data_IF_118497876038
#
_entry.id   IF_118497876038
#
_cell.length_a   1.000
_cell.length_b   1.000
_cell.length_c   1.000
_cell.angle_alpha   90.00
_cell.angle_beta   90.00
_cell.angle_gamma   90.00
#
_symmetry.space_group_name_H-M   'P 1'
#
loop_
_entity.id
_entity.type
_entity.pdbx_description
1 polymer ?
#
# COMPACT_ATOMS: atom_id res chain seq x y z
N UNK A 1 16.56 19.67 33.95
CA UNK A 1 16.06 19.02 33.09
C UNK A 1 16.88 17.59 34.06
N UNK A 2 15.53 16.96 33.84
CA UNK A 2 15.67 15.57 35.25
C UNK A 2 16.38 14.17 33.82
N UNK A 3 17.38 13.73 34.68
CA UNK A 3 17.93 12.75 33.87
C UNK A 3 17.29 11.97 32.96
N UNK A 4 16.21 11.52 33.22
CA UNK A 4 15.10 11.00 32.65
C UNK A 4 14.73 11.60 31.28
N UNK A 5 14.27 12.75 31.13
CA UNK A 5 13.90 13.81 30.00
C UNK A 5 14.88 13.50 28.76
N UNK A 6 16.24 13.95 29.62
CA UNK A 6 17.25 13.86 28.84
C UNK A 6 17.62 11.88 28.01
N UNK A 7 17.47 11.38 28.81
CA UNK A 7 17.09 9.65 27.86
C UNK A 7 16.42 10.11 27.13
N UNK A 8 15.03 10.04 27.38
CA UNK A 8 13.52 10.40 26.31
C UNK A 8 13.83 10.98 25.19
N UNK A 9 14.32 12.21 25.09
CA UNK A 9 15.47 13.05 23.92
C UNK A 9 15.91 12.50 22.98
N UNK A 10 17.27 11.69 23.82
CA UNK A 10 18.03 11.01 23.37
C UNK A 10 17.55 9.63 22.45
N UNK A 11 16.80 8.98 23.34
CA UNK A 11 16.13 7.90 22.28
C UNK A 11 15.46 7.92 21.07
N UNK A 12 14.62 9.01 21.41
CA UNK A 12 13.20 9.54 20.28
C UNK A 12 14.12 10.27 19.52
N UNK A 13 15.28 10.86 19.34
CA UNK A 13 16.16 11.47 17.91
C UNK A 13 16.92 10.40 17.44
N UNK A 14 17.17 9.05 18.31
CA UNK A 14 17.89 7.94 17.76
C UNK A 14 17.11 7.56 17.10
N UNK A 15 15.74 7.44 17.29
CA UNK A 15 14.68 6.52 16.48
C UNK A 15 14.33 7.21 15.48
N UNK A 16 13.68 8.77 15.41
CA UNK A 16 13.48 9.33 14.51
C UNK A 16 14.82 9.74 13.16
N UNK A 17 16.00 9.34 13.79
CA UNK A 17 16.97 9.15 12.53
C UNK A 17 17.32 8.42 11.93
N UNK A 18 17.13 6.98 12.68
CA UNK A 18 17.30 5.75 11.72
C UNK A 18 16.04 5.80 11.13
N UNK A 19 14.74 6.05 10.87
CA UNK A 19 13.45 6.38 10.25
C UNK A 19 13.69 7.17 8.93
N UNK A 20 14.71 8.52 9.66
CA UNK A 20 14.97 9.07 8.44
C UNK A 20 15.74 8.30 7.60
N UNK A 21 17.08 8.04 8.01
CA UNK A 21 18.08 7.01 7.17
C UNK A 21 17.28 5.69 6.55
N UNK A 22 16.38 5.42 6.69
CA UNK A 22 15.94 4.24 6.27
C UNK A 22 14.70 4.36 4.83
N UNK A 23 14.38 5.62 5.23
CA UNK A 23 13.91 6.56 4.08
C UNK A 23 14.57 7.05 3.24
N UNK A 24 15.47 7.61 3.55
CA UNK A 24 16.73 8.21 2.01
C UNK A 24 17.29 7.03 1.57
N UNK A 25 17.57 5.62 1.89
CA UNK A 25 18.10 5.07 1.60
C UNK A 25 17.94 3.73 1.06
N UNK A 26 16.42 4.24 0.77
CA UNK A 26 15.47 3.24 0.24
C UNK A 26 16.18 1.99 -0.89
N UNK A 27 16.82 2.31 -2.27
CA UNK A 27 17.51 1.47 -3.03
C UNK A 27 18.73 0.64 -2.84
N UNK A 28 19.12 0.70 -1.49
CA UNK A 28 20.47 -0.33 -1.09
C UNK A 28 19.95 -1.70 -0.24
N UNK A 29 18.69 -1.71 -0.14
CA UNK A 29 18.45 -2.91 0.80
C UNK A 29 18.49 -4.05 0.49
N UNK A 30 18.21 -5.30 1.13
CA UNK A 30 18.07 -6.65 0.79
C UNK A 30 17.03 -7.46 0.25
N UNK A 31 16.98 -7.84 -1.07
CA UNK A 31 15.62 -8.53 -1.48
C UNK A 31 15.54 -9.46 -0.95
N UNK A 32 14.61 -9.27 0.58
CA UNK A 32 13.30 -10.60 1.26
C UNK A 32 12.19 -11.00 0.27
N UNK A 33 12.01 -12.23 0.38
CA UNK A 33 10.80 -12.61 -0.24
C UNK A 33 9.34 -12.23 0.26
N UNK A 34 8.33 -11.81 -0.27
CA UNK A 34 7.24 -11.14 0.12
C UNK A 34 6.73 -11.80 0.57
N UNK A 35 6.45 -13.02 0.63
CA UNK A 35 5.76 -13.81 1.61
C UNK A 35 6.62 -14.26 2.92
N UNK A 36 7.60 -14.04 2.99
CA UNK A 36 8.14 -14.20 4.18
C UNK A 36 8.02 -13.10 5.25
N UNK A 37 8.12 -11.24 4.52
CA UNK A 37 7.77 -10.33 4.91
C UNK A 37 6.38 -10.31 5.43
N UNK A 38 5.18 -10.70 4.41
CA UNK A 38 4.04 -10.84 4.85
C UNK A 38 3.45 -11.81 6.26
N UNK A 39 4.56 -13.44 6.33
CA UNK A 39 4.21 -14.08 7.37
C UNK A 39 4.73 -13.17 8.74
N UNK A 40 5.48 -12.14 8.67
CA UNK A 40 6.44 -11.49 10.01
C UNK A 40 5.33 -10.43 10.92
N UNK A 41 4.92 -9.57 9.02
CA UNK A 41 4.05 -8.54 9.76
C UNK A 41 2.65 -9.06 10.07
N UNK A 42 1.59 -10.05 9.67
CA UNK A 42 0.49 -10.71 10.22
C UNK A 42 0.85 -11.15 11.43
N UNK A 43 2.33 -12.07 12.12
CA UNK A 43 2.50 -12.38 13.05
C UNK A 43 2.78 -11.34 14.21
N UNK A 44 3.11 -10.07 13.68
CA UNK A 44 3.34 -8.88 14.67
C UNK A 44 2.10 -8.40 14.83
N UNK A 45 1.04 -7.81 14.14
CA UNK A 45 -0.03 -7.33 14.10
C UNK A 45 -0.64 -7.83 14.82
N UNK A 46 -0.98 -9.29 14.79
CA UNK A 46 -1.86 -10.25 15.89
C UNK A 46 -1.63 -10.57 17.10
N UNK A 47 -0.42 -10.73 17.21
CA UNK A 47 0.75 -11.36 18.74
C UNK A 47 1.09 -9.50 19.58
N UNK A 48 1.35 -8.81 18.68
CA UNK A 48 1.91 -7.50 19.98
C UNK A 48 0.97 -6.51 19.47
N UNK A 49 0.56 -6.16 18.27
CA UNK A 49 -0.02 -4.75 18.30
C UNK A 49 -1.77 -4.86 18.87
N UNK A 50 -1.97 -5.72 18.19
CA UNK A 50 -3.76 -5.91 18.85
C UNK A 50 -3.81 -6.05 20.40
N UNK A 51 -2.98 -7.05 21.03
CA UNK A 51 -2.96 -7.04 22.41
C UNK A 51 -2.14 -5.62 23.03
N UNK A 52 -1.54 -5.14 22.42
CA UNK A 52 -1.18 -3.86 22.91
C UNK A 52 -2.03 -2.91 23.31
N UNK A 53 -2.87 -2.86 22.10
CA UNK A 53 -4.28 -1.79 21.68
C UNK A 53 -5.83 -2.21 23.02
N UNK A 54 -5.79 -3.68 23.02
CA UNK A 54 -6.16 -4.36 23.90
C UNK A 54 -6.24 -3.65 25.32
N UNK A 55 -5.10 -3.82 25.69
CA UNK A 55 -4.71 -4.19 27.39
C UNK A 55 -4.06 -2.36 27.63
N UNK A 56 -4.18 -1.25 27.05
CA UNK A 56 -3.79 -0.30 27.26
C UNK A 56 -4.66 0.93 26.74
N UNK A 57 -5.63 0.72 26.05
CA UNK A 57 -7.05 1.44 26.00
C UNK A 57 -7.66 1.24 27.18
N UNK A 58 -7.43 2.76 27.92
CA UNK A 58 -8.18 2.56 29.18
C UNK A 58 -9.26 2.70 29.46
N UNK A 59 -10.00 3.02 28.59
CA UNK A 59 -11.71 2.72 28.33
C UNK A 59 -12.11 2.63 26.96
N UNK A 60 -13.37 1.70 26.96
CA UNK A 60 -13.58 1.47 25.74
C UNK A 60 -14.55 2.61 24.92
N UNK A 61 -14.15 3.15 23.55
CA UNK A 61 -15.35 4.33 23.41
C UNK A 61 -16.75 3.88 23.22
N UNK A 62 -17.46 4.67 24.43
CA UNK A 62 -18.79 4.71 24.61
C UNK A 62 -18.99 3.27 25.99
N UNK A 63 -17.68 2.95 26.79
CA UNK A 63 -18.12 1.97 27.42
C UNK A 63 -18.38 0.56 26.68
N UNK A 64 -18.50 0.24 25.75
CA UNK A 64 -19.00 -0.57 24.89
C UNK A 64 -17.63 -1.64 24.44
N UNK A 65 -17.64 -2.82 24.61
CA UNK A 65 -16.57 -3.79 24.31
C UNK A 65 -16.58 -4.00 22.62
N UNK A 66 -17.49 -3.67 21.78
CA UNK A 66 -17.69 -3.62 20.65
C UNK A 66 -16.86 -2.91 19.71
N UNK A 67 -16.27 -1.74 20.71
CA UNK A 67 -15.58 -0.66 19.91
C UNK A 67 -14.27 -0.79 20.16
N UNK A 68 -14.24 -1.27 20.93
CA UNK A 68 -12.17 -1.87 21.75
C UNK A 68 -11.40 -1.28 20.14
N UNK A 69 -11.99 -1.90 18.64
CA UNK A 69 -10.81 -2.17 17.52
C UNK A 69 -11.66 -0.49 16.97
N UNK A 70 -12.46 0.12 17.59
CA UNK A 70 -13.17 1.27 16.50
C UNK A 70 -11.62 1.86 15.79
N UNK A 71 -10.90 2.41 16.77
CA UNK A 71 -10.22 3.47 15.86
C UNK A 71 -9.15 2.60 14.61
N UNK A 72 -9.01 1.27 14.90
CA UNK A 72 -8.46 0.27 14.45
C UNK A 72 -9.12 0.88 12.75
N UNK A 73 -10.50 0.11 12.97
CA UNK A 73 -11.04 -0.06 11.82
C UNK A 73 -11.39 1.70 11.09
N UNK A 74 -11.23 2.84 12.04
CA UNK A 74 -11.36 4.05 11.24
C UNK A 74 -10.14 3.88 10.33
N UNK A 75 -8.84 3.99 11.17
CA UNK A 75 -7.31 3.84 10.38
C UNK A 75 -7.72 2.81 8.95
N UNK A 76 -7.64 1.51 8.90
CA UNK A 76 -8.37 0.74 7.85
C UNK A 76 -9.50 1.47 6.36
N UNK A 77 -10.60 1.75 6.87
CA UNK A 77 -11.65 1.87 6.12
C UNK A 77 -11.26 3.97 5.84
N UNK A 78 -10.10 4.45 6.42
CA UNK A 78 -9.66 5.44 5.80
C UNK A 78 -8.98 5.55 4.96
N UNK A 79 -7.81 4.42 4.78
CA UNK A 79 -6.97 4.60 3.97
C UNK A 79 -7.54 3.47 2.69
N UNK A 80 -8.64 2.55 3.25
CA UNK A 80 -9.46 2.03 1.82
C UNK A 80 -10.69 2.57 1.23
N UNK A 81 -10.98 3.97 1.75
CA UNK A 81 -12.13 4.61 1.25
C UNK A 81 -11.43 5.58 0.51
N UNK A 82 -10.18 6.35 0.69
CA UNK A 82 -9.45 7.21 0.16
C UNK A 82 -8.73 6.42 -1.39
N UNK A 83 -8.44 5.34 -1.16
CA UNK A 83 -7.94 4.41 -2.38
C UNK A 83 -8.97 4.17 -3.74
N UNK A 84 -10.22 4.12 -2.58
CA UNK A 84 -11.38 3.80 -3.50
C UNK A 84 -12.17 4.83 -4.42
N UNK A 85 -11.90 6.11 -3.54
CA UNK A 85 -12.50 7.55 -4.22
C UNK A 85 -11.53 7.57 -5.56
N UNK A 86 -10.66 7.38 -5.27
CA UNK A 86 -9.67 7.95 -6.78
C UNK A 86 -10.05 7.40 -7.53
N UNK A 87 -9.74 5.70 -7.59
CA UNK A 87 -9.98 5.03 -8.47
C UNK A 87 -11.40 4.64 -8.84
N UNK A 88 -12.31 5.42 -8.40
CA UNK A 88 -13.80 5.63 -8.94
C UNK A 88 -13.45 7.10 -10.00
N UNK A 89 -13.27 8.36 -9.29
CA UNK A 89 -13.41 9.55 -9.47
C UNK A 89 -12.50 9.96 -10.96
N UNK A 90 -11.01 9.03 -10.61
CA UNK A 90 -10.02 8.95 -12.09
C UNK A 90 -10.82 8.57 -13.23
N UNK A 91 -11.34 8.81 -14.24
CA UNK A 91 -11.54 9.03 -15.48
C UNK A 91 -12.80 7.66 -15.99
N UNK A 92 -13.65 7.93 -15.17
CA UNK A 92 -14.76 6.96 -15.23
C UNK A 92 -15.26 7.39 -16.74
N UNK A 93 -15.36 8.27 -17.43
CA UNK A 93 -15.41 8.49 -19.08
C UNK A 93 -14.94 7.77 -19.81
N UNK A 94 -13.35 7.92 -19.41
CA UNK A 94 -12.57 7.12 -20.33
C UNK A 94 -12.44 6.03 -20.01
N UNK A 95 -12.55 4.72 -18.98
CA UNK A 95 -12.30 3.61 -18.99
C UNK A 95 -14.19 3.38 -19.86
N UNK A 96 -15.00 4.01 -19.57
CA UNK A 96 -16.56 3.44 -20.21
C UNK A 96 -16.12 3.46 -22.06
N UNK A 97 -15.61 4.41 -22.27
CA UNK A 97 -15.44 4.75 -23.43
C UNK A 97 -14.20 3.39 -24.30
N UNK A 98 -13.21 3.71 -23.28
CA UNK A 98 -12.10 2.27 -24.09
C UNK A 98 -12.86 1.03 -23.01
N UNK A 99 -13.84 0.91 -22.85
CA UNK A 99 -14.79 -0.47 -22.81
C UNK A 99 -15.31 -1.12 -24.01
N UNK A 100 -16.01 0.01 -24.46
CA UNK A 100 -17.36 0.09 -25.26
C UNK A 100 -15.57 -0.18 -26.89
N UNK A 101 -14.48 0.78 -26.83
CA UNK A 101 -14.00 0.36 -27.81
C UNK A 101 -12.99 -0.70 -28.14
N UNK A 102 -12.81 -1.62 -26.80
CA UNK A 102 -12.32 -3.01 -26.88
C UNK A 102 -13.35 -4.05 -27.35
N UNK A 103 -14.95 -3.61 -27.22
CA UNK A 103 -15.93 -4.46 -27.09
C UNK A 103 -16.49 -4.77 -28.56
N UNK A 104 -15.87 -2.88 -29.34
CA UNK A 104 -16.23 -3.12 -31.09
C UNK A 104 -15.09 -3.50 -31.58
N UNK A 105 -13.53 -3.62 -30.99
CA UNK A 105 -12.26 -4.17 -31.63
C UNK A 105 -12.37 -5.58 -31.52
N UNK A 106 -13.10 -6.31 -30.70
CA UNK A 106 -13.45 -7.87 -30.42
C UNK A 106 -14.03 -8.14 -31.45
N UNK A 107 -15.65 -7.39 -31.66
CA UNK A 107 -16.42 -7.76 -32.30
C UNK A 107 -15.78 -7.79 -33.90
N UNK A 108 -15.04 -6.24 -34.38
CA UNK A 108 -14.49 -6.44 -35.14
C UNK A 108 -13.69 -7.90 -35.83
N UNK A 109 -12.93 -8.28 -34.75
CA UNK A 109 -12.21 -9.22 -35.23
C UNK A 109 -12.55 -10.91 -35.45
N UNK A 110 -13.86 -10.58 -34.58
CA UNK A 110 -14.88 -12.04 -34.96
C UNK A 110 -15.25 -11.74 -36.45
N UNK A 111 -15.59 -10.52 -36.65
CA UNK A 111 -16.33 -10.53 -38.52
C UNK A 111 -15.25 -10.77 -39.31
N UNK A 112 -14.15 -10.12 -39.40
CA UNK A 112 -12.36 -10.50 -39.98
C UNK A 112 -12.18 -11.89 -39.89
N UNK A 113 -12.43 -13.07 -38.70
CA UNK A 113 -11.87 -14.15 -38.86
C UNK A 113 -12.97 -15.22 -39.93
N UNK A 114 -14.08 -14.45 -39.89
CA UNK A 114 -15.61 -14.67 -40.80
C UNK A 114 -15.47 -14.46 -41.88
N UNK A 115 -15.14 -13.95 -42.40
CA UNK A 115 -14.35 -13.10 -43.91
C UNK A 115 -13.66 -14.15 -44.36
N UNK A 116 -12.03 -14.39 -43.68
CA UNK A 116 -11.17 -15.08 -44.02
C UNK A 116 -11.92 -16.50 -44.35
N UNK A 117 -12.39 -16.63 -43.09
CA UNK A 117 -13.03 -18.39 -43.39
C UNK A 117 -13.67 -18.54 -44.80
N UNK A 118 -14.92 -17.27 -44.81
CA UNK A 118 -15.56 -17.78 -45.90
C UNK A 118 -14.54 -17.63 -47.15
N UNK A 119 -13.50 -16.46 -47.56
CA UNK A 119 -12.93 -16.62 -48.36
C UNK A 119 -11.53 -18.09 -48.48
N UNK A 120 -11.26 -18.71 -47.24
CA UNK A 120 -10.12 -20.04 -47.42
C UNK A 120 -11.62 -20.96 -48.16
N UNK A 121 -12.74 -20.96 -47.93
CA UNK A 121 -13.77 -22.14 -48.52
C UNK A 121 -14.16 -21.49 -49.91
N UNK A 122 -14.03 -20.63 -50.38
CA UNK A 122 -14.42 -20.14 -51.59
C UNK A 122 -13.55 -19.85 -52.49
N UNK A 123 -12.35 -19.71 -52.08
CA UNK A 123 -11.24 -19.94 -52.88
C UNK A 123 -10.91 -21.63 -53.62
N UNK A 124 -11.03 -22.54 -52.24
CA UNK A 124 -11.04 -24.02 -52.80
C UNK A 124 -11.90 -24.59 -53.41
N UNK A 125 -12.85 -23.63 -53.95
CA UNK A 125 -14.12 -24.48 -54.43
C UNK A 125 -14.24 -24.04 -56.19
N UNK A 126 -12.99 -23.05 -56.40
CA UNK A 126 -12.70 -22.37 -57.58
C UNK A 126 -13.43 -22.06 -58.44
N UNK A 127 -14.68 -21.22 -57.61
CA UNK A 127 -16.12 -20.42 -58.03
C UNK A 127 -15.68 -19.10 -58.09
N UNK A 128 -14.82 -18.89 -58.58
CA UNK A 128 -14.73 -17.10 -58.25
C UNK A 128 -14.90 -16.20 -59.22
N UNK A 129 -15.37 -14.77 -59.55
CA UNK A 129 -15.15 -13.68 -60.47
C UNK A 129 -13.91 -12.89 -59.37
N UNK A 130 -12.80 -12.39 -60.51
CA UNK A 130 -12.17 -11.53 -59.95
C UNK A 130 -12.24 -10.27 -58.88
N UNK A 131 -13.69 -10.03 -59.52
CA UNK A 131 -14.30 -8.50 -58.98
C UNK A 131 -14.69 -9.20 -57.71
N UNK A 132 -15.56 -10.41 -57.73
CA UNK A 132 -15.83 -10.63 -55.89
C UNK A 132 -14.71 -10.71 -54.78
N UNK A 133 -13.37 -11.33 -55.24
CA UNK A 133 -12.21 -11.41 -54.67
C UNK A 133 -11.37 -10.11 -54.10
N UNK A 134 -11.31 -8.89 -55.32
CA UNK A 134 -11.04 -8.05 -55.28
C UNK A 134 -11.81 -6.83 -53.96
N UNK A 135 -13.36 -7.39 -54.18
CA UNK A 135 -14.20 -6.34 -53.14
C UNK A 135 -14.14 -7.03 -51.96
N UNK A 136 -14.30 -8.17 -51.70
CA UNK A 136 -13.63 -8.83 -50.31
C UNK A 136 -12.40 -8.52 -50.01
N UNK A 137 -11.20 -8.60 -50.35
CA UNK A 137 -10.04 -7.85 -49.98
C UNK A 137 -10.02 -6.62 -49.46
N UNK A 138 -10.65 -6.00 -50.37
CA UNK A 138 -10.80 -4.41 -50.49
C UNK A 138 -11.57 -4.17 -48.63
N UNK A 139 -12.70 -4.87 -48.63
CA UNK A 139 -13.40 -4.75 -47.50
C UNK A 139 -12.40 -5.27 -45.90
N UNK A 140 -11.55 -6.24 -46.36
CA UNK A 140 -11.06 -6.82 -44.71
C UNK A 140 -9.80 -5.96 -45.17
N UNK A 141 -8.88 -5.49 -45.64
CA UNK A 141 -7.86 -3.95 -45.60
C UNK A 141 -8.84 -3.03 -45.20
N UNK A 142 -9.98 -2.42 -44.97
CA UNK A 142 -10.48 -1.70 -44.65
C UNK A 142 -10.97 -2.23 -42.99
N UNK A 143 -11.58 -3.23 -42.86
CA UNK A 143 -11.83 -3.30 -41.33
C UNK A 143 -10.42 -3.27 -40.46
N UNK A 144 -9.67 -4.10 -41.00
CA UNK A 144 -8.10 -4.09 -40.36
C UNK A 144 -7.33 -2.72 -39.91
N UNK A 145 -7.80 -2.04 -41.06
CA UNK A 145 -7.44 -0.51 -40.83
C UNK A 145 -8.10 0.08 -39.51
N UNK A 146 -9.78 -0.04 -39.55
CA UNK A 146 -10.47 0.19 -38.38
C UNK A 146 -10.19 -0.12 -36.87
N UNK A 147 -9.67 -1.95 -36.67
CA UNK A 147 -9.23 -2.29 -36.00
C UNK A 147 -8.00 -1.71 -35.20
N UNK A 148 -6.61 -1.56 -36.44
CA UNK A 148 -5.46 -0.50 -36.02
C UNK A 148 -6.26 0.88 -35.27
N UNK A 149 -7.09 1.57 -35.84
CA UNK A 149 -7.76 3.01 -35.56
C UNK A 149 -8.17 2.34 -33.85
N UNK A 150 -9.04 1.41 -33.56
CA UNK A 150 -9.31 0.99 -32.39
C UNK A 150 -8.52 0.84 -31.22
N UNK A 151 -7.35 0.00 -31.79
CA UNK A 151 -6.55 -0.22 -30.67
C UNK A 151 -5.03 0.71 -30.50
N UNK A 152 -5.48 1.62 -31.18
CA UNK A 152 -4.47 2.94 -31.40
C UNK A 152 -5.70 4.09 -29.78
N UNK A 153 -6.80 3.83 -30.53
CA UNK A 153 -7.57 4.85 -29.42
C UNK A 153 -7.43 4.27 -27.98
N UNK A 154 -7.70 2.95 -27.91
CA UNK A 154 -7.64 1.72 -26.89
C UNK A 154 -6.22 2.53 -26.02
N UNK A 155 -5.02 2.49 -26.78
CA UNK A 155 -3.74 2.28 -25.90
C UNK A 155 -4.03 3.89 -25.91
N UNK A 156 -4.08 5.25 -26.09
CA UNK A 156 -4.47 6.41 -25.95
C UNK A 156 -5.29 6.62 -24.45
N UNK A 157 -6.28 6.19 -24.54
CA UNK A 157 -7.46 6.16 -23.15
C UNK A 157 -6.45 4.97 -22.04
N UNK A 158 -5.54 3.94 -22.40
CA UNK A 158 -5.30 3.27 -21.11
C UNK A 158 -3.86 3.89 -20.78
N UNK A 159 -2.73 5.11 -21.49
CA UNK A 159 -1.89 5.65 -21.12
C UNK A 159 -2.20 6.68 -20.41
N UNK A 160 -3.59 7.30 -20.89
CA UNK A 160 -4.40 8.32 -20.18
C UNK A 160 -4.84 7.80 -18.49
N UNK A 161 -5.80 7.29 -18.69
CA UNK A 161 -6.12 6.75 -17.50
C UNK A 161 -4.71 6.06 -16.16
N UNK A 162 -3.76 5.58 -16.92
CA UNK A 162 -2.65 4.99 -16.22
C UNK A 162 -1.73 6.43 -15.79
N UNK A 163 -1.84 6.89 -16.28
CA UNK A 163 -0.86 8.63 -15.94
C UNK A 163 -1.59 9.32 -14.92
N UNK A 164 -2.89 9.26 -15.15
CA UNK A 164 -3.64 10.31 -13.78
C UNK A 164 -4.08 9.25 -13.03
N UNK A 165 -4.16 8.33 -12.75
CA UNK A 165 -4.25 7.23 -11.66
C UNK A 165 -2.75 7.44 -11.17
N UNK A 166 -1.89 7.09 -11.51
CA UNK A 166 -0.65 6.65 -11.12
C UNK A 166 -0.06 7.90 -10.42
N UNK A 167 -0.46 9.08 -11.20
CA UNK A 167 -0.24 10.81 -10.09
C UNK A 167 -1.18 10.60 -9.05
N UNK A 168 -2.35 10.21 -9.02
CA UNK A 168 -3.47 10.34 -7.60
C UNK A 168 -3.13 9.88 -6.72
N UNK A 169 -3.24 8.10 -7.27
CA UNK A 169 -2.60 7.32 -5.94
C UNK A 169 -1.17 7.69 -5.16
N UNK A 170 0.08 7.95 -6.26
CA UNK A 170 1.11 8.55 -5.71
C UNK A 170 0.75 9.81 -4.61
N UNK A 171 -0.02 10.57 -5.09
CA UNK A 171 -0.53 12.14 -3.73
C UNK A 171 -1.01 11.43 -2.90
N UNK A 172 -1.67 10.30 -2.49
CA UNK A 172 -2.34 9.93 -1.64
C UNK A 172 -1.65 8.90 -1.06
N UNK A 173 -0.40 8.45 -1.44
CA UNK A 173 0.16 7.46 -1.17
C UNK A 173 1.69 8.31 -0.24
N UNK A 174 1.56 9.44 -0.43
CA UNK A 174 2.79 10.69 -0.48
C UNK A 174 2.42 11.02 0.89
N UNK A 175 0.81 11.48 0.75
CA UNK A 175 0.16 11.90 1.96
C UNK A 175 -0.32 11.00 3.15
N UNK A 176 -0.14 10.10 2.89
CA UNK A 176 -0.87 8.47 3.78
C UNK A 176 0.51 8.10 4.52
N UNK A 177 1.85 8.35 3.82
CA UNK A 177 2.86 7.70 4.64
C UNK A 177 3.69 8.98 5.15
N UNK A 178 3.48 10.16 4.82
CA UNK A 178 3.92 11.45 5.41
C UNK A 178 2.83 11.42 7.12
N UNK A 179 1.39 11.65 6.94
CA UNK A 179 1.35 11.55 8.33
C UNK A 179 1.12 10.55 8.93
N UNK A 180 1.47 9.47 8.07
CA UNK A 180 1.73 8.17 9.10
C UNK A 180 3.35 8.12 9.74
N UNK A 181 3.98 8.49 9.38
CA UNK A 181 5.72 8.56 9.43
C UNK A 181 5.70 9.99 10.82
N UNK A 182 4.79 10.63 10.46
CA UNK A 182 4.97 12.26 11.61
C UNK A 182 3.84 11.25 12.42
N UNK A 183 2.92 10.70 12.94
CA UNK A 183 2.34 10.14 13.85
C UNK A 183 3.30 9.07 14.22
N UNK A 184 4.46 8.43 13.85
CA UNK A 184 4.96 7.56 14.36
C UNK A 184 5.98 8.55 15.40
N UNK A 185 6.39 9.52 15.09
CA UNK A 185 7.24 10.05 15.49
C UNK A 185 6.72 10.75 16.88
N UNK A 186 5.38 11.33 16.71
CA UNK A 186 4.59 11.92 17.94
C UNK A 186 4.12 10.98 19.19
N UNK A 187 3.93 9.65 18.68
CA UNK A 187 3.86 8.62 19.48
C UNK A 187 4.75 7.57 20.09
N UNK A 188 5.96 7.83 19.34
CA UNK A 188 7.22 6.96 19.96
C UNK A 188 7.68 8.33 21.17
N UNK A 189 6.91 9.36 21.43
CA UNK A 189 7.63 10.52 22.51
C UNK A 189 6.30 10.05 23.63
N UNK A 190 4.99 9.73 23.09
CA UNK A 190 4.01 10.22 24.25
C UNK A 190 4.36 8.81 25.03
N UNK A 191 4.72 7.77 24.23
CA UNK A 191 5.20 6.10 24.95
C UNK A 191 6.15 6.09 25.73
N UNK A 192 7.41 6.89 25.41
CA UNK A 192 8.29 7.71 26.44
C UNK A 192 8.38 8.27 28.23
N UNK A 193 7.24 9.20 27.56
CA UNK A 193 7.45 9.84 28.73
C UNK A 193 6.24 9.82 29.52
N UNK A 194 5.00 8.86 29.24
CA UNK A 194 3.94 8.36 30.21
C UNK A 194 4.28 7.88 31.41
N UNK A 195 4.37 8.17 32.57
CA UNK A 195 4.53 7.77 33.92
C UNK A 195 4.15 7.04 34.36
N UNK A 196 2.94 6.65 33.86
CA UNK A 196 1.91 4.69 33.90
C UNK A 196 2.55 3.92 33.73
N UNK A 197 3.15 3.70 32.48
CA UNK A 197 3.90 2.81 31.99
C UNK A 197 5.19 2.15 33.02
N UNK A 198 5.38 1.54 33.68
CA UNK A 198 6.45 0.98 34.78
C UNK A 198 8.13 0.70 34.01
N UNK A 199 7.58 0.68 32.94
CA UNK A 199 9.28 0.41 32.06
C UNK A 199 8.49 1.38 30.63
N UNK A 200 8.86 2.18 30.04
CA UNK A 200 8.08 2.72 28.95
C UNK A 200 9.04 2.76 27.61
N UNK A 201 10.25 1.94 27.98
CA UNK A 201 11.35 1.17 26.84
C UNK A 201 11.22 0.41 26.09
N UNK A 202 10.05 -1.00 26.61
CA UNK A 202 9.64 -1.73 25.87
C UNK A 202 8.62 -1.62 24.98
N UNK A 203 7.51 -1.36 25.27
CA UNK A 203 6.51 -0.89 24.39
C UNK A 203 7.07 -0.01 23.00
N UNK A 204 7.83 0.76 23.78
CA UNK A 204 8.44 1.72 22.37
C UNK A 204 9.33 1.26 21.73
N UNK A 205 10.14 0.49 22.41
CA UNK A 205 11.07 -0.16 21.92
C UNK A 205 10.00 -1.14 20.46
N UNK A 206 9.22 -2.18 20.88
CA UNK A 206 8.40 -2.96 19.84
C UNK A 206 7.47 -2.22 18.91
N UNK A 207 6.66 -1.02 19.32
CA UNK A 207 6.20 -0.73 18.55
C UNK A 207 7.28 0.67 17.56
N UNK A 208 8.13 0.65 17.88
CA UNK A 208 9.52 1.32 17.02
C UNK A 208 9.80 0.30 15.86
N UNK A 209 10.54 -0.95 16.38
CA UNK A 209 10.64 -1.60 15.22
C UNK A 209 9.21 -2.30 14.51
N UNK A 210 8.12 -2.39 14.66
CA UNK A 210 6.84 -2.86 13.60
C UNK A 210 6.93 -1.66 12.87
N UNK A 211 6.68 -0.58 13.27
CA UNK A 211 6.31 0.79 12.59
C UNK A 211 7.58 0.97 11.23
N UNK A 212 9.25 0.79 11.43
CA UNK A 212 9.87 0.71 11.12
C UNK A 212 10.35 -0.52 10.25
N UNK A 213 9.95 -2.01 10.33
CA UNK A 213 9.56 -2.85 9.66
C UNK A 213 8.77 -2.66 8.58
N UNK A 214 7.47 -1.79 8.55
CA UNK A 214 6.61 -1.67 7.29
C UNK A 214 7.28 -0.41 6.91
N UNK A 215 8.33 0.76 7.25
CA UNK A 215 8.72 1.15 6.73
C UNK A 215 9.47 0.64 5.41
N UNK A 216 10.44 -0.69 6.07
CA UNK A 216 11.24 -1.00 5.07
C UNK A 216 10.36 -1.89 4.24
N UNK A 217 9.28 -2.33 4.39
CA UNK A 217 8.08 -2.95 3.03
C UNK A 217 7.43 -2.19 2.42
N UNK A 218 7.25 -0.85 2.74
CA UNK A 218 6.29 -0.21 2.15
C UNK A 218 6.87 0.06 0.40
N UNK A 219 8.17 0.65 0.59
CA UNK A 219 8.74 0.52 -0.63
C UNK A 219 9.09 -0.57 -1.16
N UNK A 220 8.75 -1.87 -1.22
CA UNK A 220 9.29 -2.91 -1.64
C UNK A 220 8.09 -3.06 -2.80
N UNK A 221 6.99 -2.38 -3.08
CA UNK A 221 5.68 -2.95 -3.35
C UNK A 221 6.00 -2.96 -5.37
N UNK A 222 5.77 -4.11 -5.33
CA UNK A 222 5.72 -4.37 -7.36
C UNK A 222 4.67 -3.24 -7.60
N UNK A 223 5.06 -3.51 -9.06
CA UNK A 223 4.20 -2.83 -10.32
C UNK A 223 2.58 -3.39 -9.67
N UNK A 224 1.35 -2.97 -9.69
CA UNK A 224 0.20 -3.36 -9.01
C UNK A 224 -0.53 -2.90 -10.13
N UNK A 225 -1.27 -3.81 -10.64
CA UNK A 225 -2.49 -4.00 -11.75
C UNK A 225 -3.57 -3.12 -11.12
N UNK A 226 -4.12 -2.00 -11.30
CA UNK A 226 -5.55 -1.04 -11.15
C UNK A 226 -6.24 -1.77 -11.26
N UNK A 227 -6.30 -2.32 -12.36
CA UNK A 227 -7.53 -2.91 -13.48
C UNK A 227 -7.51 -3.62 -14.44
N UNK A 228 -7.84 -5.29 -13.73
CA UNK A 228 -7.29 -6.26 -14.71
C UNK A 228 -8.25 -6.09 -16.44
N UNK A 229 -9.51 -5.71 -16.18
CA UNK A 229 -10.13 -6.09 -17.34
C UNK A 229 -9.61 -4.51 -18.51
N UNK A 230 -8.96 -4.05 -18.29
CA UNK A 230 -8.50 -3.10 -18.87
C UNK A 230 -6.60 -3.05 -19.13
N UNK A 231 -5.92 -3.91 -18.12
CA UNK A 231 -4.36 -3.96 -17.88
C UNK A 231 -3.75 -3.06 -17.76
N UNK A 232 -4.68 -2.17 -16.51
CA UNK A 232 -3.95 -0.92 -16.46
C UNK A 232 -3.23 -1.35 -14.95
N UNK A 233 -1.73 -0.72 -15.56
CA UNK A 233 -0.69 -0.87 -14.32
C UNK A 233 -0.75 -0.08 -13.90
N UNK A 234 -0.06 0.39 -12.40
CA UNK A 234 0.69 1.83 -12.00
C UNK A 234 2.09 1.69 -12.72
N UNK A 235 2.37 3.07 -13.06
CA UNK A 235 3.38 3.06 -13.29
C UNK A 235 4.37 3.81 -12.76
N UNK A 236 5.77 3.48 -12.10
CA UNK A 236 6.87 3.98 -11.41
C UNK A 236 7.66 4.72 -12.51
N UNK A 237 6.84 5.81 -12.10
CA UNK A 237 7.74 7.49 -12.46
C UNK A 237 8.83 7.72 -11.26
N UNK A 238 9.66 7.88 -11.73
CA UNK A 238 10.78 8.32 -10.73
C UNK A 238 10.54 9.87 -10.17
N UNK A 239 10.69 9.67 -8.67
CA UNK A 239 10.48 10.78 -7.95
C UNK A 239 11.25 12.11 -8.73
N UNK A 240 10.89 13.25 -8.41
CA UNK A 240 11.56 14.95 -8.29
C UNK A 240 12.34 14.88 -7.16
N UNK A 241 13.47 15.14 -7.07
CA UNK A 241 14.93 15.14 -5.96
C UNK A 241 14.29 16.06 -5.17
N UNK A 242 13.30 16.81 -4.95
CA UNK A 242 12.72 17.82 -3.76
C UNK A 242 11.81 16.90 -2.86
N UNK A 243 10.96 15.75 -3.11
CA UNK A 243 10.15 15.00 -2.31
C UNK A 243 11.01 13.96 -1.76
N UNK A 244 12.12 13.60 -2.32
CA UNK A 244 13.04 12.78 -1.61
C UNK A 244 13.52 12.97 -0.09
N UNK A 245 13.89 14.13 0.09
CA UNK A 245 13.97 14.44 1.68
C UNK A 245 12.84 14.89 2.59
N UNK A 246 11.63 15.26 1.81
CA UNK A 246 10.18 15.74 2.51
C UNK A 246 9.47 14.91 3.07
N UNK A 247 9.40 13.64 3.10
CA UNK A 247 8.93 12.15 3.46
C UNK A 247 9.82 11.49 4.58
N UNK A 248 11.08 11.27 4.47
CA UNK A 248 12.17 10.79 5.34
C UNK A 248 11.96 11.81 6.80
N UNK A 249 11.64 13.14 6.32
CA UNK A 249 12.08 14.35 7.88
C UNK A 249 10.55 14.19 8.43
N UNK A 250 9.51 13.73 8.10
CA UNK A 250 8.23 14.02 8.53
C UNK A 250 8.68 12.99 9.87
N UNK A 251 9.14 11.65 10.28
CA UNK A 251 9.32 10.80 11.82
C UNK A 251 9.72 12.27 12.56
N UNK A 252 10.82 12.82 11.68
CA UNK A 252 11.68 13.77 12.93
C UNK A 252 11.00 14.86 13.45
N UNK A 253 9.98 15.53 12.17
CA UNK A 253 9.21 16.56 12.66
C UNK A 253 8.47 16.23 13.92
N UNK A 254 7.61 14.87 13.53
CA UNK A 254 6.59 14.17 14.48
C UNK A 254 7.67 14.25 15.90
N UNK A 255 8.93 13.59 16.14
CA UNK A 255 9.50 13.74 17.16
C UNK A 255 9.78 15.21 17.97
N UNK A 256 10.01 16.13 17.36
CA UNK A 256 9.99 17.32 17.55
C UNK A 256 8.86 18.23 17.82
N UNK A 257 7.58 18.05 17.10
CA UNK A 257 6.63 17.96 17.61
C UNK A 257 5.58 17.31 18.92
N UNK A 258 6.26 16.27 19.21
CA UNK A 258 5.96 15.31 20.56
C UNK A 258 6.88 15.98 21.62
N UNK A 259 8.07 16.27 21.40
CA UNK A 259 8.63 16.56 22.77
C UNK A 259 8.44 18.07 23.00
N UNK A 260 7.87 19.23 21.93
CA UNK A 260 7.57 20.14 22.68
C UNK A 260 6.04 20.02 23.01
N UNK A 261 5.07 19.52 22.31
CA UNK A 261 3.79 18.90 22.98
C UNK A 261 4.34 18.54 24.50
N UNK A 262 5.11 18.06 24.68
CA UNK A 262 5.51 16.91 25.98
C UNK A 262 5.89 17.99 27.05
N UNK A 263 6.57 19.28 26.68
CA UNK A 263 6.81 20.54 27.65
C UNK A 263 6.13 21.73 27.62
N UNK A 264 5.24 21.95 26.97
CA UNK A 264 4.06 22.81 26.61
C UNK A 264 2.44 21.90 27.30
N UNK A 265 1.84 21.57 26.75
CA UNK A 265 1.10 20.28 27.09
C UNK A 265 0.86 18.94 26.89
N UNK A 266 1.88 18.57 27.72
CA UNK A 266 1.28 16.44 27.93
C UNK A 266 0.24 15.86 27.31
N UNK A 267 0.54 15.19 26.36
CA UNK A 267 -0.57 14.53 25.33
C UNK A 267 -0.88 13.02 26.48
N UNK A 268 -2.40 12.92 27.37
CA UNK A 268 -3.16 11.83 27.44
C UNK A 268 -2.51 10.61 26.72
N UNK A 269 -2.01 9.92 27.90
CA UNK A 269 -1.88 8.58 27.29
C UNK A 269 -3.62 8.25 26.44
N UNK A 270 -4.70 8.52 26.69
CA UNK A 270 -5.50 7.56 25.45
C UNK A 270 -5.38 8.36 24.03
N UNK A 271 -5.30 9.47 24.33
CA UNK A 271 -5.02 9.90 22.54
C UNK A 271 -3.85 9.67 22.04
N UNK A 272 -2.57 9.02 22.87
CA UNK A 272 -1.71 8.49 22.39
C UNK A 272 -2.06 6.88 21.83
N UNK A 273 -2.61 6.36 22.31
CA UNK A 273 -3.32 4.85 21.82
C UNK A 273 -4.23 5.08 21.11
N UNK A 274 -5.13 5.71 20.98
CA UNK A 274 -6.05 6.20 19.94
C UNK A 274 -5.55 6.51 18.62
N UNK A 275 -4.25 7.27 18.76
CA UNK A 275 -3.51 7.37 17.60
C UNK A 275 -2.68 6.43 17.49
N UNK A 276 -1.66 5.49 18.19
CA UNK A 276 -1.43 4.24 17.93
C UNK A 276 -2.55 3.32 17.01
N UNK A 277 -4.13 3.40 17.52
CA UNK A 277 -4.76 2.69 17.01
C UNK A 277 -5.28 2.67 15.51
N UNK A 278 -5.31 4.23 14.93
CA UNK A 278 -5.72 4.67 14.15
C UNK A 278 -4.47 4.21 13.38
N UNK A 279 -3.13 4.80 13.47
CA UNK A 279 -1.64 4.28 13.03
C UNK A 279 -1.96 2.84 12.66
N UNK A 280 -2.22 2.07 13.25
CA UNK A 280 -2.21 0.11 13.60
C UNK A 280 -2.97 -0.13 12.62
N UNK A 281 -4.56 0.75 12.06
CA UNK A 281 -5.31 0.22 11.13
C UNK A 281 -5.08 0.66 9.67
N UNK A 282 -4.19 1.58 9.65
CA UNK A 282 -3.42 1.91 8.64
C UNK A 282 -2.36 0.72 8.00
N UNK A 283 -1.94 0.17 9.03
CA UNK A 283 -0.70 -0.64 8.82
C UNK A 283 -1.25 -1.52 7.91
N UNK A 284 -2.57 -2.19 9.25
CA UNK A 284 -3.37 -3.08 9.23
C UNK A 284 -3.77 -3.03 7.46
N UNK A 285 -4.45 -2.09 6.93
CA UNK A 285 -4.94 -1.83 5.15
C UNK A 285 -3.56 -2.58 4.16
N UNK A 286 -2.48 -1.53 4.71
CA UNK A 286 -1.20 -1.68 4.27
C UNK A 286 -0.68 -3.17 4.03
N UNK A 287 -0.92 -4.06 4.40
CA UNK A 287 -0.66 -5.83 5.17
C UNK A 287 -1.48 -6.33 3.85
N UNK A 288 -2.77 -5.92 4.54
CA UNK A 288 -3.59 -6.80 3.35
C UNK A 288 -3.59 -6.33 1.78
N UNK A 289 -3.03 -5.37 1.60
CA UNK A 289 -3.61 -4.40 -0.06
C UNK A 289 -1.87 -4.74 -0.77
N UNK A 290 -0.83 -4.64 0.40
CA UNK A 290 0.46 -4.45 -0.29
C UNK A 290 1.50 -5.29 -0.34
N UNK A 291 1.50 -6.55 1.29
CA UNK A 291 2.12 -6.85 1.52
C UNK A 291 2.00 -8.33 1.57
N UNK A 292 0.85 -8.98 1.45
CA UNK A 292 -0.14 -10.11 1.27
C UNK A 292 -0.14 -9.99 -0.08
N UNK A 293 0.77 -11.76 -0.50
CA UNK A 293 1.22 -12.03 -2.11
C UNK A 293 -0.63 -12.47 -2.64
N UNK A 294 -0.57 -11.72 -3.88
CA UNK A 294 -1.75 -12.53 -4.26
C UNK A 294 -1.59 -13.46 -5.40
N UNK A 295 -2.43 -14.28 -5.41
CA UNK A 295 -3.37 -15.59 -6.01
C UNK A 295 -1.87 -16.24 -6.02
N UNK A 296 -0.89 -16.63 -7.76
CA UNK A 296 -0.44 -17.31 -7.63
C UNK A 296 1.35 -16.90 -7.37
N UNK A 297 1.38 -15.61 -6.57
CA UNK A 297 2.47 -15.24 -6.54
C UNK A 297 3.02 -15.76 -5.09
N UNK A 298 2.05 -16.25 -4.31
CA UNK A 298 2.57 -16.54 -2.68
C UNK A 298 3.47 -17.69 -3.06
N UNK A 299 4.32 -18.09 -1.85
CA UNK A 299 4.77 -18.93 -1.68
C UNK A 299 4.55 -19.21 -0.02
N UNK A 300 3.66 -20.47 0.29
CA UNK A 300 3.22 -20.83 1.40
C UNK A 300 4.50 -21.14 2.56
N UNK A 301 5.51 -21.68 1.87
CA UNK A 301 6.75 -22.04 2.99
C UNK A 301 7.72 -21.35 3.30
N UNK A 302 7.77 -19.39 2.59
CA UNK A 302 8.19 -18.76 2.99
C UNK A 302 7.45 -17.66 4.21
N UNK A 303 5.96 -17.68 3.89
CA UNK A 303 5.07 -17.22 4.56
C UNK A 303 4.93 -17.96 6.10
N UNK A 304 4.48 -19.06 6.16
CA UNK A 304 4.90 -19.96 7.44
C UNK A 304 6.19 -20.31 8.33
N UNK A 305 7.94 -19.84 7.32
CA UNK A 305 8.64 -19.43 8.25
C UNK A 305 9.08 -18.10 8.78
N UNK A 306 7.99 -16.93 8.49
CA UNK A 306 8.01 -16.20 8.72
C UNK A 306 7.35 -15.60 9.84
N UNK A 307 5.89 -16.19 9.89
CA UNK A 307 5.15 -16.10 11.01
C UNK A 307 5.84 -16.80 11.95
N UNK A 308 6.12 -18.07 11.85
CA UNK A 308 6.11 -19.01 13.07
C UNK A 308 7.59 -18.42 13.49
N UNK A 309 8.97 -18.04 12.63
CA UNK A 309 9.98 -17.52 13.34
C UNK A 309 9.98 -16.26 14.07
N UNK A 310 8.65 -15.42 13.67
CA UNK A 310 8.70 -14.36 14.11
C UNK A 310 8.04 -14.50 15.96
N UNK A 311 6.75 -14.98 15.58
CA UNK A 311 6.40 -15.63 16.75
C UNK A 311 6.70 -16.33 17.61
N UNK A 312 7.79 -16.98 17.05
CA UNK A 312 9.37 -17.70 18.23
C UNK A 312 10.01 -16.56 18.77
N UNK A 313 10.55 -15.85 18.10
CA UNK A 313 11.43 -14.34 18.48
C UNK A 313 10.27 -13.72 19.26
N UNK A 314 9.55 -13.42 19.65
CA UNK A 314 8.02 -12.54 20.47
C UNK A 314 7.97 -13.39 21.70
N UNK A 315 7.95 -14.84 21.32
CA UNK A 315 8.01 -15.79 23.06
C UNK A 315 9.67 -15.83 23.45
N UNK A 316 10.05 -15.51 22.87
CA UNK A 316 11.68 -15.28 23.38
C UNK A 316 11.72 -13.95 24.07
N UNK A 317 11.51 -12.87 23.55
CA UNK A 317 11.35 -11.82 23.70
C UNK A 317 10.65 -11.75 25.12
N UNK A 318 9.31 -12.04 25.27
CA UNK A 318 8.57 -12.40 26.35
C UNK A 318 8.98 -12.75 27.68
N UNK A 319 9.68 -13.93 27.02
CA UNK A 319 10.18 -14.98 28.58
C UNK A 319 10.83 -14.14 28.92
N UNK A 320 12.12 -13.67 28.01
CA UNK A 320 13.44 -12.57 28.67
C UNK A 320 13.20 -11.55 29.76
N UNK A 321 11.93 -10.21 28.80
CA UNK A 321 11.58 -9.42 29.47
C UNK A 321 10.42 -9.60 30.90
N UNK A 322 9.99 -11.04 31.13
CA UNK A 322 9.20 -11.45 32.65
C UNK A 322 10.26 -12.01 33.40
N UNK A 323 11.33 -12.50 33.40
CA UNK A 323 12.67 -12.88 34.35
C UNK A 323 13.27 -11.73 34.79
N UNK A 324 13.41 -10.69 34.04
CA UNK A 324 14.18 -9.56 34.31
C UNK A 324 13.31 -8.96 35.43
#
# INVERSE_FOLDING_TARGET
MSLQFIVIVSISLVMGTIFFLTDLYEKSHPRLHISLIAGISLAYFFLVILPEISENIPEYPFDLTIFEYLFVVLGFVFVHISEKLILQKVEANSQKRMRKLMLKEKTLEEVEDSIEQVLKREIYNEKFDEFALKDIANTLNNLNKQEAAFKSEINQYKMKIQTHISEDLRRLRFFTNFTYHFLIGVIIVGLLTDELISNPIIPTILFFFFAWFRALISHRSETHQIFSDLDICETIIEEKSKKKYILPSSTLLGVFIGLFLEIFYPIELEIIYVLYSFVSGVIMYTIFREVLPEKEKGKPLYFLIGFFGFTLLIVILNLFTNIL
#
